data_IF_247395186714
#
_entry.id   IF_247395186714
#
_cell.length_a   1.000
_cell.length_b   1.000
_cell.length_c   1.000
_cell.angle_alpha   90.00
_cell.angle_beta   90.00
_cell.angle_gamma   90.00
#
_symmetry.space_group_name_H-M   'P 1'
#
loop_
_entity.id
_entity.type
_entity.pdbx_description
1 polymer ?
#
# COMPACT_ATOMS: atom_id res chain seq x y z
N UNK A 1 4.20 0.89 17.18
CA UNK A 1 4.44 0.44 15.55
C UNK A 1 3.39 1.16 14.79
N UNK A 2 2.57 1.66 15.42
CA UNK A 2 1.32 2.37 14.73
C UNK A 2 1.75 3.74 14.27
N UNK A 3 2.50 4.01 14.52
CA UNK A 3 2.93 5.62 14.26
C UNK A 3 3.58 5.65 12.51
N UNK A 4 4.49 4.79 12.81
CA UNK A 4 5.02 4.20 11.33
C UNK A 4 4.12 3.59 10.00
N UNK A 5 3.17 2.56 10.67
CA UNK A 5 2.41 2.27 9.78
C UNK A 5 1.37 3.10 9.24
N UNK A 6 0.67 4.28 10.62
CA UNK A 6 0.41 5.40 10.01
C UNK A 6 0.96 5.76 8.41
N UNK A 7 2.32 6.28 8.66
CA UNK A 7 3.08 7.44 7.99
C UNK A 7 3.13 6.84 6.63
N UNK A 8 3.17 5.27 6.56
CA UNK A 8 3.34 4.37 5.78
C UNK A 8 1.84 4.34 4.61
N UNK A 9 0.93 4.58 5.48
CA UNK A 9 0.26 4.60 5.11
C UNK A 9 -0.48 5.51 4.00
N UNK A 10 -0.19 6.86 5.02
CA UNK A 10 -0.17 8.16 4.23
C UNK A 10 0.79 8.34 2.96
N UNK A 11 2.07 8.00 2.88
CA UNK A 11 2.92 8.01 2.00
C UNK A 11 2.30 7.81 1.09
N UNK A 12 2.03 5.77 1.39
CA UNK A 12 1.55 5.59 -0.09
C UNK A 12 0.18 5.91 -0.99
N UNK A 13 -0.72 6.61 -0.17
CA UNK A 13 -1.85 7.80 -0.41
C UNK A 13 -1.58 8.75 -1.32
N UNK A 14 -0.12 9.23 -0.52
CA UNK A 14 -0.02 10.76 -1.55
C UNK A 14 1.07 10.34 -2.62
N UNK A 15 1.19 9.06 -2.64
CA UNK A 15 2.23 8.99 -3.94
C UNK A 15 4.26 9.29 -3.76
N UNK A 16 4.06 9.25 -2.23
CA UNK A 16 5.30 9.60 -1.56
C UNK A 16 6.36 8.54 -2.04
N UNK A 17 6.96 8.10 -3.24
CA UNK A 17 7.86 6.91 -3.21
C UNK A 17 8.88 6.85 -2.19
N UNK A 18 9.76 7.95 -2.21
CA UNK A 18 10.78 7.73 -1.45
C UNK A 18 10.69 7.40 -0.14
N UNK A 19 9.35 8.24 0.20
CA UNK A 19 9.07 8.06 2.00
C UNK A 19 8.23 6.36 2.09
N UNK A 20 7.41 6.39 1.25
CA UNK A 20 7.22 4.82 1.16
C UNK A 20 8.08 3.84 1.13
N UNK A 21 8.98 4.28 0.59
CA UNK A 21 10.81 3.09 0.54
C UNK A 21 10.76 2.74 2.02
N UNK A 22 11.60 4.86 2.55
CA UNK A 22 12.11 4.64 3.74
C UNK A 22 11.20 4.02 5.17
N UNK A 23 9.87 4.17 4.74
CA UNK A 23 8.99 3.84 6.21
C UNK A 23 8.84 2.20 5.76
N UNK A 24 8.77 1.79 4.81
CA UNK A 24 8.72 0.34 4.66
C UNK A 24 10.25 -0.47 5.12
N UNK A 25 11.64 0.14 4.82
CA UNK A 25 12.98 -0.46 5.26
C UNK A 25 12.89 -0.13 6.71
N UNK A 26 12.32 0.50 7.06
CA UNK A 26 12.55 1.30 8.69
C UNK A 26 11.17 -0.07 9.45
N UNK A 27 9.98 -0.40 8.75
CA UNK A 27 9.43 -1.41 9.41
C UNK A 27 9.74 -2.65 9.25
N UNK A 28 10.44 -3.02 8.37
CA UNK A 28 10.92 -3.95 8.13
C UNK A 28 12.00 -4.52 8.76
N UNK A 29 13.09 -3.65 9.09
CA UNK A 29 14.15 -3.69 10.19
C UNK A 29 13.58 -4.05 11.44
N UNK A 30 12.63 -3.72 12.20
CA UNK A 30 11.95 -3.26 13.65
C UNK A 30 11.48 -4.76 13.52
N UNK A 31 10.32 -5.05 12.38
CA UNK A 31 9.88 -6.16 12.85
C UNK A 31 10.68 -7.82 12.84
N UNK A 32 12.19 -7.35 11.83
CA UNK A 32 13.37 -8.42 11.88
C UNK A 32 14.18 -8.02 13.53
N UNK A 33 14.47 -7.00 13.80
CA UNK A 33 15.10 -6.72 15.08
C UNK A 33 13.76 -6.70 16.64
N UNK A 34 13.07 -7.11 16.13
CA UNK A 34 12.05 -7.63 17.37
C UNK A 34 11.88 -8.92 17.70
N UNK A 35 13.30 -9.84 16.47
CA UNK A 35 12.89 -11.44 16.70
C UNK A 35 11.70 -12.04 16.16
N UNK A 36 10.66 -10.98 15.55
CA UNK A 36 9.28 -11.59 15.46
C UNK A 36 8.96 -12.55 14.16
N UNK A 37 8.31 -13.53 14.16
CA UNK A 37 8.35 -14.67 13.84
C UNK A 37 8.16 -14.35 12.21
N UNK A 38 8.48 -15.14 11.37
CA UNK A 38 7.89 -15.14 10.04
C UNK A 38 6.60 -15.23 9.92
N UNK A 39 6.12 -15.79 10.74
CA UNK A 39 4.39 -16.16 10.86
C UNK A 39 3.54 -14.92 11.17
N UNK A 40 4.23 -13.94 12.08
CA UNK A 40 4.26 -12.60 12.39
C UNK A 40 4.29 -11.89 11.41
N UNK A 41 5.23 -11.89 10.53
CA UNK A 41 4.96 -11.18 9.16
C UNK A 41 3.96 -11.36 7.89
N UNK A 42 3.95 -12.77 8.03
CA UNK A 42 2.89 -12.75 6.95
C UNK A 42 1.23 -12.21 7.65
N UNK A 43 1.28 -12.61 8.76
CA UNK A 43 -0.21 -12.07 9.01
C UNK A 43 0.02 -10.25 9.03
N UNK A 44 0.99 -9.50 9.55
CA UNK A 44 0.98 -8.49 9.03
C UNK A 44 0.94 -7.80 7.82
N UNK A 45 1.81 -8.51 6.67
CA UNK A 45 1.49 -7.94 4.91
C UNK A 45 -0.04 -8.71 4.70
N UNK A 46 -0.62 -9.50 5.20
CA UNK A 46 -2.09 -9.79 4.98
C UNK A 46 -2.88 -8.45 5.45
N UNK A 47 -2.79 -8.36 6.05
CA UNK A 47 -3.45 -7.05 6.94
C UNK A 47 -2.98 -5.68 6.38
N UNK A 48 -2.08 -5.52 6.09
CA UNK A 48 -1.64 -4.08 5.25
C UNK A 48 -2.12 -4.46 3.70
N UNK A 49 -2.25 -5.57 3.46
CA UNK A 49 -2.64 -5.43 1.69
C UNK A 49 -4.42 -5.48 1.97
N UNK A 50 -4.97 -5.91 2.92
CA UNK A 50 -6.26 -5.47 2.85
C UNK A 50 -6.34 -4.10 3.01
N UNK A 51 -5.81 -3.18 3.77
CA UNK A 51 -5.90 -1.99 4.45
C UNK A 51 -5.37 -0.86 2.81
N UNK A 52 -4.74 -1.44 2.22
CA UNK A 52 -4.16 -0.68 0.77
C UNK A 52 -5.44 -1.15 -0.03
N UNK A 53 -5.59 -2.01 -0.08
CA UNK A 53 -6.90 -2.64 -1.20
C UNK A 53 -8.37 -1.68 -0.33
N UNK A 54 -8.37 -1.68 0.79
CA UNK A 54 -9.84 -0.67 0.76
C UNK A 54 -9.32 0.66 0.89
N UNK A 55 -8.57 1.29 0.87
CA UNK A 55 -8.10 2.67 0.74
C UNK A 55 -7.98 2.90 -0.68
N UNK A 56 -7.88 2.06 -1.65
CA UNK A 56 -7.19 2.44 -3.21
C UNK A 56 -9.33 2.42 -3.78
N UNK A 57 -10.11 1.53 -2.96
CA UNK A 57 -11.15 1.53 -3.72
C UNK A 57 -12.29 2.16 -3.34
N UNK A 58 -12.18 2.42 -2.03
CA UNK A 58 -13.10 2.77 -1.14
C UNK A 58 -13.94 4.07 -1.62
N UNK A 59 -13.74 5.06 -2.73
CA UNK A 59 -14.37 5.84 -3.08
C UNK A 59 -14.06 5.97 -4.95
N UNK A 60 -14.49 5.03 -5.68
CA UNK A 60 -14.29 4.25 -6.99
C UNK A 60 -15.52 3.65 -7.02
N UNK A 61 -16.46 3.78 -8.42
CA UNK A 61 -17.26 3.14 -8.62
C UNK A 61 -16.88 2.43 -9.92
N UNK A 62 -16.05 2.56 -10.09
CA UNK A 62 -15.68 1.62 -11.46
C UNK A 62 -15.19 0.18 -11.15
N UNK A 63 -16.48 -0.72 -11.58
CA UNK A 63 -16.19 -1.79 -11.69
C UNK A 63 -15.06 -3.02 -11.95
N UNK A 64 -14.66 -2.45 -13.36
CA UNK A 64 -13.40 -3.17 -13.92
C UNK A 64 -12.16 -2.59 -12.97
N UNK A 65 -12.31 -1.43 -12.82
CA UNK A 65 -10.75 -0.96 -12.03
C UNK A 65 -10.96 -1.79 -10.41
N UNK A 66 -12.26 -1.87 -9.90
CA UNK A 66 -12.30 -2.33 -8.76
C UNK A 66 -12.00 -4.03 -8.74
N UNK A 67 -12.25 -4.76 -10.24
CA UNK A 67 -12.35 -6.17 -9.89
C UNK A 67 -10.52 -6.10 -10.17
N UNK A 68 -10.21 -5.41 -10.98
CA UNK A 68 -8.42 -5.72 -11.25
C UNK A 68 -7.25 -5.44 -9.87
N UNK A 69 -7.77 -4.40 -9.44
CA UNK A 69 -7.48 -4.26 -8.13
C UNK A 69 -7.71 -5.66 -6.97
N UNK A 70 -9.17 -5.74 -6.97
CA UNK A 70 -9.07 -6.99 -6.31
C UNK A 70 -8.53 -8.47 -6.51
N UNK A 71 -8.12 -8.54 -8.28
CA UNK A 71 -7.60 -9.55 -8.24
C UNK A 71 -5.79 -9.02 -7.84
N UNK A 72 -5.53 -8.65 -7.87
CA UNK A 72 -4.10 -7.90 -7.57
C UNK A 72 -4.17 -8.33 -6.12
N UNK A 73 -4.99 -7.88 -5.23
CA UNK A 73 -4.72 -8.23 -3.86
C UNK A 73 -4.74 -9.69 -3.67
N UNK A 74 -5.49 -10.27 -4.44
CA UNK A 74 -5.67 -12.05 -4.28
C UNK A 74 -3.95 -12.50 -4.53
N UNK A 75 -3.68 -11.87 -5.83
CA UNK A 75 -2.45 -12.73 -6.37
C UNK A 75 -1.41 -12.39 -4.89
N UNK A 76 -1.10 -10.98 -4.62
CA UNK A 76 -0.65 -11.09 -3.03
C UNK A 76 -0.49 -12.09 -2.01
N UNK A 77 -1.78 -11.93 -1.52
CA UNK A 77 -2.41 -13.07 -0.96
C UNK A 77 -2.01 -14.32 -0.94
N UNK A 78 -1.63 -15.14 -2.02
CA UNK A 78 -0.94 -15.97 -2.47
C UNK A 78 0.37 -16.12 -2.55
N UNK A 79 1.07 -15.15 -3.23
CA UNK A 79 2.44 -14.91 -2.96
C UNK A 79 3.22 -14.93 -1.15
N UNK A 80 1.94 -14.08 -0.61
CA UNK A 80 2.25 -13.97 1.09
C UNK A 80 2.39 -15.83 1.66
N UNK A 81 1.35 -16.22 1.01
CA UNK A 81 1.19 -17.54 1.94
C UNK A 81 2.23 -18.90 0.71
N UNK A 82 2.53 -18.26 -0.46
CA UNK A 82 3.65 -19.73 -1.27
C UNK A 82 5.29 -18.96 -0.43
N UNK A 83 5.40 -18.08 0.45
CA UNK A 83 6.63 -17.29 0.79
C UNK A 83 6.72 -18.38 1.87
N UNK A 84 8.38 -19.00 1.78
CA UNK A 84 8.56 -19.76 2.55
C UNK A 84 9.79 -19.11 3.80
N UNK A 85 10.48 -17.86 3.19
CA UNK A 85 11.10 -17.30 4.26
C UNK A 85 11.25 -15.44 4.30
N UNK A 86 11.71 -15.31 5.10
CA UNK A 86 11.64 -13.36 5.18
C UNK A 86 12.52 -12.78 4.06
N UNK A 87 13.25 -13.40 3.73
CA UNK A 87 13.93 -12.28 2.50
C UNK A 87 12.76 -12.23 0.86
N UNK A 88 11.36 -13.65 0.72
CA UNK A 88 10.90 -13.39 0.37
C UNK A 88 9.28 -12.87 0.63
N UNK A 89 9.15 -12.24 1.83
CA UNK A 89 8.33 -12.01 2.26
C UNK A 89 8.71 -10.23 2.51
N UNK A 90 9.50 -10.27 2.35
CA UNK A 90 10.42 -9.01 2.15
C UNK A 90 10.07 -8.33 0.91
N UNK A 91 10.35 -9.20 -0.31
CA UNK A 91 10.23 -8.95 -1.96
C UNK A 91 8.78 -8.77 -1.83
N UNK A 92 8.13 -9.58 -1.68
CA UNK A 92 6.50 -9.48 -1.59
C UNK A 92 5.91 -7.98 -1.33
N UNK A 93 6.56 -7.57 0.20
CA UNK A 93 6.37 -6.25 0.69
C UNK A 93 6.22 -5.23 -0.18
N UNK A 94 7.31 -4.97 -0.43
CA UNK A 94 7.77 -3.76 -1.43
C UNK A 94 7.27 -3.49 -2.94
N UNK A 95 7.12 -5.17 -3.55
CA UNK A 95 6.41 -5.48 -4.97
C UNK A 95 4.96 -4.60 -4.43
N UNK A 96 4.22 -5.01 -3.55
CA UNK A 96 3.08 -4.45 -2.62
C UNK A 96 2.66 -3.16 -2.77
N UNK A 97 3.55 -2.50 -2.22
CA UNK A 97 3.50 -1.20 -2.11
C UNK A 97 3.95 -0.40 -3.11
N UNK A 98 4.41 -1.01 -4.18
CA UNK A 98 4.98 -0.55 -5.64
C UNK A 98 3.61 0.20 -6.00
N UNK A 99 2.68 -1.47 -6.25
CA UNK A 99 1.68 -1.15 -6.97
C UNK A 99 0.47 -0.74 -6.13
N UNK A 100 0.43 -0.46 -5.06
CA UNK A 100 -0.83 0.61 -5.07
C UNK A 100 -0.54 1.86 -4.83
N UNK A 101 0.95 2.38 -4.45
CA UNK A 101 1.39 3.58 -4.83
C UNK A 101 1.00 4.09 -6.20
N UNK A 102 1.54 3.01 -7.39
CA UNK A 102 0.95 3.17 -8.80
C UNK A 102 -0.20 3.57 -8.80
N UNK A 103 -1.08 2.62 -8.18
CA UNK A 103 -2.71 2.39 -8.05
C UNK A 103 -3.47 3.71 -8.06
N UNK A 104 -2.98 4.70 -7.19
CA UNK A 104 -3.45 5.73 -6.74
C UNK A 104 -3.23 6.92 -8.18
N UNK A 105 -2.84 6.41 -8.65
CA UNK A 105 -2.78 7.34 -10.19
C UNK A 105 -4.26 7.23 -11.01
N UNK A 106 -4.40 6.46 -10.49
CA UNK A 106 -5.87 6.12 -11.33
C UNK A 106 -7.04 6.54 -10.77
N UNK A 107 -6.93 7.06 -9.47
CA UNK A 107 -7.83 7.31 -7.97
C UNK A 107 -8.32 9.01 -8.51
N UNK A 108 -7.52 9.35 -8.87
CA UNK A 108 -7.70 11.30 -9.20
C UNK A 108 -8.85 10.66 -10.45
N UNK A 109 -8.83 9.83 -11.21
CA UNK A 109 -8.79 9.87 -13.03
C UNK A 109 -10.65 9.70 -12.90
N UNK A 110 -10.75 8.49 -11.82
CA UNK A 110 -11.89 7.87 -11.52
C UNK A 110 -13.14 7.99 -10.41
N UNK A 111 -12.44 9.21 -9.79
CA UNK A 111 -13.20 9.78 -8.13
C UNK A 111 -14.36 10.52 -9.17
N UNK A 112 -15.44 9.74 -8.61
CA UNK A 112 -16.67 10.46 -9.35
C UNK A 112 -17.07 11.52 -8.27
N UNK A 113 -16.91 11.76 -6.94
CA UNK A 113 -17.35 12.68 -6.09
C UNK A 113 -16.28 13.75 -6.59
N UNK A 114 -16.70 15.11 -7.24
CA UNK A 114 -16.05 16.19 -7.45
C UNK A 114 -15.11 16.86 -6.55
N UNK A 115 -15.73 17.05 -5.29
CA UNK A 115 -14.45 17.63 -4.11
C UNK A 115 -13.60 16.71 -3.63
N UNK A 116 -14.01 15.24 -3.46
CA UNK A 116 -12.93 14.38 -3.02
C UNK A 116 -11.55 14.51 -4.51
N UNK A 117 -12.28 14.54 -5.97
CA UNK A 117 -11.38 14.81 -6.62
C UNK A 117 -10.60 15.91 -6.71
N UNK A 118 -10.83 16.86 -6.75
CA UNK A 118 -10.77 18.73 -6.34
C UNK A 118 -9.14 18.25 -5.56
N UNK A 119 -9.86 17.44 -3.97
CA UNK A 119 -8.96 18.35 -2.78
C UNK A 119 -7.79 16.77 -3.49
N UNK A 120 -7.77 15.62 -3.88
CA UNK A 120 -6.97 14.64 -4.32
C UNK A 120 -5.60 15.11 -5.43
N UNK A 121 -6.15 15.55 -6.51
CA UNK A 121 -5.69 16.82 -7.28
C UNK A 121 -5.12 17.92 -6.86
N UNK A 122 -5.41 18.48 -6.10
CA UNK A 122 -4.64 19.52 -5.27
C UNK A 122 -3.43 18.53 -3.84
N UNK A 123 -3.65 17.83 -3.32
CA UNK A 123 -2.84 17.24 -2.56
C UNK A 123 -1.69 16.54 -3.64
N UNK A 124 -2.13 16.00 -4.50
CA UNK A 124 -0.98 15.33 -5.62
C UNK A 124 0.15 16.34 -6.17
N UNK A 125 -0.42 17.73 -6.40
CA UNK A 125 0.00 18.78 -7.14
C UNK A 125 0.89 19.64 -6.56
N UNK A 126 0.85 19.36 -4.78
CA UNK A 126 1.50 20.33 -4.08
C UNK A 126 1.97 19.37 -3.08
N UNK A 127 1.81 18.02 -3.14
CA UNK A 127 3.47 17.03 -2.47
C UNK A 127 4.32 16.70 -2.95
N UNK A 128 5.53 17.31 -2.38
CA UNK A 128 6.63 17.20 -3.07
C UNK A 128 7.33 18.41 -3.94
N UNK A 129 6.50 19.69 -4.28
CA UNK A 129 7.19 21.30 -4.12
C UNK A 129 7.79 21.31 -2.48
N UNK A 130 9.16 20.90 -2.01
CA UNK A 130 9.75 21.74 -1.47
C UNK A 130 11.19 22.44 -2.50
#
# INVERSE_FOLDING_TARGET
MDILENQLIRAVLMKDRDKTKELSESIFNKIAEDHTSFDFFKSYLIQFNGIFYWNTIKNIKDIEYTTAILNERNAFLLKISESTNIKSLKKVFFEMLDFYTASQNKLIYNCTNPLIKTILIYIYNNCGKK
#
